data_IF_761247258357
#
_entry.id   IF_761247258357
#
_cell.length_a   1.000
_cell.length_b   1.000
_cell.length_c   1.000
_cell.angle_alpha   90.00
_cell.angle_beta   90.00
_cell.angle_gamma   90.00
#
_symmetry.space_group_name_H-M   'P 1'
#
loop_
_entity.id
_entity.type
_entity.pdbx_description
1 polymer ?
#
# COMPACT_ATOMS: atom_id res chain seq x y z
N UNK A 1 7.12 -11.48 12.32
CA UNK A 1 6.31 -10.09 12.33
C UNK A 1 6.84 -10.09 10.62
N UNK A 2 6.24 -10.14 9.22
CA UNK A 2 6.53 -9.94 7.70
C UNK A 2 7.00 -8.30 8.08
N UNK A 3 7.72 -7.29 7.18
CA UNK A 3 8.03 -5.91 7.10
C UNK A 3 7.22 -5.38 6.25
N UNK A 4 6.62 -6.36 5.33
CA UNK A 4 6.02 -5.48 4.14
C UNK A 4 4.44 -5.28 5.25
N UNK A 5 3.67 -5.90 5.62
CA UNK A 5 2.54 -5.78 6.57
C UNK A 5 3.20 -4.08 7.41
N UNK A 6 4.01 -3.79 7.62
CA UNK A 6 4.35 -2.42 8.14
C UNK A 6 4.47 -1.19 7.32
N UNK A 7 5.00 -1.66 5.85
CA UNK A 7 5.12 -1.38 4.89
C UNK A 7 3.51 -0.79 3.98
N UNK A 8 2.78 -1.62 3.93
CA UNK A 8 1.16 -1.97 3.67
C UNK A 8 0.61 -0.81 4.52
N UNK A 9 0.70 -0.64 5.95
CA UNK A 9 0.24 0.20 6.82
C UNK A 9 0.49 1.47 6.85
N UNK A 10 1.82 2.10 6.79
CA UNK A 10 1.67 3.31 6.72
C UNK A 10 1.24 3.47 4.89
N UNK A 11 0.67 2.88 3.95
CA UNK A 11 0.53 3.28 3.08
C UNK A 11 -0.98 3.10 3.32
N UNK A 12 -1.72 2.87 3.93
CA UNK A 12 -2.90 2.50 4.43
C UNK A 12 -3.18 4.40 5.07
N UNK A 13 -2.06 4.56 5.94
CA UNK A 13 -2.44 5.98 6.62
C UNK A 13 -2.33 6.98 5.84
N UNK A 14 -1.65 6.78 4.34
CA UNK A 14 -0.98 8.01 3.51
C UNK A 14 -2.55 8.12 2.30
N UNK A 15 -3.04 6.68 2.26
CA UNK A 15 -4.76 6.60 1.58
C UNK A 15 -5.36 7.57 2.43
N UNK A 16 -5.41 7.62 3.48
CA UNK A 16 -6.37 7.79 4.51
C UNK A 16 -5.97 9.58 4.50
N UNK A 17 -4.94 10.23 5.06
CA UNK A 17 -4.92 11.40 4.73
C UNK A 17 -5.07 11.91 3.47
N UNK A 18 -5.45 11.39 2.06
CA UNK A 18 -5.01 11.65 0.40
C UNK A 18 -4.19 11.75 -0.35
N UNK A 19 -3.00 11.53 0.20
CA UNK A 19 -1.71 11.57 0.23
C UNK A 19 -1.61 9.95 -0.62
N UNK A 20 -2.17 10.03 -1.77
CA UNK A 20 -2.31 8.75 -2.97
C UNK A 20 -1.02 8.68 -3.70
N UNK A 21 -0.17 9.60 -3.85
CA UNK A 21 1.17 9.24 -4.32
C UNK A 21 2.10 8.55 -3.85
N UNK A 22 1.69 8.62 -2.37
CA UNK A 22 2.71 7.93 -0.97
C UNK A 22 2.46 7.43 -1.34
N UNK A 23 1.30 7.11 -0.56
CA UNK A 23 0.10 5.47 -0.49
C UNK A 23 0.82 4.33 -1.44
N UNK A 24 0.76 4.71 -2.84
CA UNK A 24 0.97 3.90 -3.59
C UNK A 24 2.49 3.83 -3.73
N UNK A 25 3.86 4.39 -3.52
CA UNK A 25 4.86 4.03 -3.30
C UNK A 25 5.64 3.07 -2.05
N UNK A 26 4.37 3.40 -1.19
CA UNK A 26 4.84 2.15 0.38
C UNK A 26 4.08 0.90 0.05
N UNK A 27 2.88 0.59 -0.91
CA UNK A 27 2.47 -0.34 -1.18
C UNK A 27 3.12 -0.96 -2.08
N UNK A 28 3.97 -0.33 -3.26
CA UNK A 28 4.89 -1.12 -4.06
C UNK A 28 6.26 -1.34 -3.00
N UNK A 29 6.29 -0.61 -2.57
CA UNK A 29 7.86 -1.16 -1.45
C UNK A 29 7.30 -2.56 -0.40
N UNK A 30 5.83 -2.72 0.13
CA UNK A 30 5.61 -3.95 0.77
C UNK A 30 5.46 -4.75 -0.63
N UNK A 31 5.05 -4.50 -2.00
CA UNK A 31 4.82 -5.82 -2.52
C UNK A 31 6.16 -6.45 -3.17
N UNK A 32 6.78 -5.74 -2.86
CA UNK A 32 8.51 -6.07 -3.62
C UNK A 32 9.81 -6.82 -2.30
N UNK A 33 8.32 -6.53 -1.11
CA UNK A 33 8.95 -7.36 0.11
C UNK A 33 8.40 -9.10 0.11
N UNK A 34 6.88 -8.68 -0.14
CA UNK A 34 5.58 -9.68 -0.41
C UNK A 34 4.67 -9.46 -1.44
N UNK A 35 4.81 -10.45 -2.50
CA UNK A 35 4.25 -9.89 -3.79
C UNK A 35 3.28 -10.88 -3.40
N UNK A 36 2.81 -11.55 -2.99
CA UNK A 36 1.37 -12.11 -2.09
C UNK A 36 0.86 -11.20 -1.05
N UNK A 37 0.67 -9.82 -1.19
CA UNK A 37 -0.13 -9.49 -0.16
C UNK A 37 -1.15 -8.72 -1.37
N UNK A 38 -2.48 -9.38 -1.33
CA UNK A 38 -3.51 -8.85 -1.86
C UNK A 38 -4.35 -7.67 -1.39
N UNK A 39 -4.06 -7.64 -0.19
CA UNK A 39 -5.06 -6.06 0.20
C UNK A 39 -4.09 -5.07 -0.49
N UNK A 40 -2.93 -4.97 -0.60
CA UNK A 40 -2.24 -3.82 -1.15
C UNK A 40 -2.44 -3.52 -2.29
N UNK A 41 -2.40 -4.35 -3.35
CA UNK A 41 -3.70 -4.62 -4.57
C UNK A 41 -4.62 -4.01 -4.86
N UNK A 42 -5.25 -4.76 -3.76
CA UNK A 42 -7.21 -3.68 -3.93
C UNK A 42 -6.75 -2.38 -3.52
N UNK A 43 -6.08 -1.87 -2.56
CA UNK A 43 -5.65 -0.38 -1.69
C UNK A 43 -5.34 0.39 -2.96
N UNK A 44 -4.34 -0.32 -4.08
CA UNK A 44 -3.70 0.44 -4.97
C UNK A 44 -4.75 0.64 -6.22
N UNK A 45 -5.74 -0.74 -6.19
CA UNK A 45 -7.00 -0.49 -7.23
C UNK A 45 -7.90 0.26 -6.82
N UNK A 46 -8.15 0.72 -5.77
CA UNK A 46 -9.08 1.83 -4.54
C UNK A 46 -8.63 2.97 -4.87
N UNK A 47 -7.55 3.58 -5.03
CA UNK A 47 -6.90 4.84 -5.34
C UNK A 47 -6.67 5.13 -6.87
N UNK A 48 -6.60 4.01 -7.54
CA UNK A 48 -6.58 4.70 -9.04
C UNK A 48 -8.02 4.24 -10.13
N UNK A 49 -8.86 4.23 -9.32
CA UNK A 49 -10.27 3.66 -9.57
C UNK A 49 -10.89 5.33 -9.31
N UNK A 50 -10.63 5.96 -8.25
CA UNK A 50 -10.77 7.05 -7.81
C UNK A 50 -10.37 8.38 -8.71
#
# INVERSE_FOLDING_TARGET
YDRSYILYNIGLIHTSNGEHTKALEYYFRALERNPFLPQAFNNMAVICHY
#
